data_IF_083869046860
#
_entry.id   IF_083869046860
#
_cell.length_a   1.000
_cell.length_b   1.000
_cell.length_c   1.000
_cell.angle_alpha   90.00
_cell.angle_beta   90.00
_cell.angle_gamma   90.00
#
_symmetry.space_group_name_H-M   'P 1'
#
loop_
_entity.id
_entity.type
_entity.pdbx_description
1 polymer ?
#
# COMPACT_ATOMS: atom_id res chain seq x y z
N UNK A 1 6.76 -1.42 -5.71
CA UNK A 1 7.72 -0.54 -5.89
C UNK A 1 9.17 -1.41 -6.43
N UNK A 2 9.80 -0.14 -7.43
CA UNK A 2 11.40 -1.06 -8.14
C UNK A 2 11.75 0.50 -7.78
N UNK A 3 13.70 0.17 -7.82
CA UNK A 3 14.44 1.82 -8.35
C UNK A 3 14.13 2.41 -9.65
N UNK A 4 13.94 3.73 -9.32
CA UNK A 4 13.81 4.33 -10.97
C UNK A 4 15.24 4.19 -11.76
N UNK A 5 14.67 3.70 -12.98
CA UNK A 5 15.29 3.81 -13.72
C UNK A 5 16.25 1.86 -13.94
N UNK A 6 15.79 1.21 -12.94
CA UNK A 6 16.03 -0.01 -13.41
C UNK A 6 15.69 -0.94 -14.77
N UNK A 7 16.25 -1.28 -15.08
CA UNK A 7 15.88 -2.61 -16.49
C UNK A 7 14.41 -3.27 -16.59
N UNK A 8 14.30 -3.23 -14.91
CA UNK A 8 12.95 -4.11 -14.83
C UNK A 8 11.80 -3.65 -15.02
N UNK A 9 10.77 -4.57 -16.03
CA UNK A 9 9.26 -4.33 -16.77
C UNK A 9 8.33 -5.19 -15.93
N UNK A 10 7.55 -4.69 -14.83
CA UNK A 10 6.52 -5.28 -14.58
C UNK A 10 5.09 -5.00 -14.78
N UNK A 11 4.32 -5.52 -15.74
CA UNK A 11 3.19 -5.13 -16.29
C UNK A 11 1.82 -6.47 -15.55
N UNK A 12 2.23 -7.69 -15.31
CA UNK A 12 1.75 -8.25 -14.66
C UNK A 12 2.06 -8.98 -13.70
N UNK A 13 1.33 -10.37 -12.30
CA UNK A 13 1.95 -10.84 -11.59
C UNK A 13 2.83 -11.74 -11.66
N UNK A 14 2.72 -12.38 -13.08
CA UNK A 14 3.74 -13.21 -13.69
C UNK A 14 5.36 -12.68 -13.86
N UNK A 15 5.39 -11.61 -14.16
CA UNK A 15 6.42 -10.80 -14.37
C UNK A 15 7.22 -10.79 -12.84
N UNK A 16 6.39 -10.22 -11.89
CA UNK A 16 7.05 -9.99 -10.50
C UNK A 16 7.52 -11.54 -9.90
N UNK A 17 6.58 -12.44 -10.25
CA UNK A 17 7.06 -14.07 -10.13
C UNK A 17 8.80 -14.15 -10.62
N UNK A 18 9.19 -13.87 -11.71
CA UNK A 18 10.47 -14.18 -12.35
C UNK A 18 11.54 -12.92 -12.30
N UNK A 19 11.25 -12.17 -11.08
CA UNK A 19 12.27 -11.24 -10.97
C UNK A 19 12.92 -11.75 -9.77
N UNK A 20 14.58 -11.80 -9.16
CA UNK A 20 15.21 -12.66 -8.61
C UNK A 20 15.03 -12.28 -7.48
N UNK A 21 14.65 -11.06 -6.40
CA UNK A 21 13.99 -10.74 -5.40
C UNK A 21 13.12 -9.98 -4.84
N UNK A 22 12.00 -10.36 -3.86
CA UNK A 22 10.92 -9.55 -3.89
C UNK A 22 11.00 -9.15 -2.84
N UNK A 23 11.61 -7.87 -1.59
CA UNK A 23 11.57 -7.51 -0.20
C UNK A 23 9.71 -7.72 0.13
N UNK A 24 9.55 -8.27 1.61
CA UNK A 24 8.61 -8.11 2.20
C UNK A 24 8.80 -7.71 3.56
N UNK A 25 7.47 -8.04 4.50
CA UNK A 25 7.67 -8.13 6.06
C UNK A 25 7.11 -9.74 6.12
N UNK A 26 7.87 -9.82 6.82
CA UNK A 26 7.76 -11.47 7.29
C UNK A 26 6.48 -12.10 8.23
N UNK A 27 5.73 -12.48 7.76
CA UNK A 27 3.98 -12.85 8.09
C UNK A 27 3.23 -12.00 8.42
N UNK A 28 3.47 -10.98 7.71
CA UNK A 28 2.53 -9.85 7.36
C UNK A 28 1.70 -9.91 5.73
N UNK A 29 0.38 -9.58 5.95
CA UNK A 29 -0.68 -9.86 5.11
C UNK A 29 -0.54 -9.89 3.50
N UNK A 30 0.83 -9.03 3.46
CA UNK A 30 1.16 -9.17 1.76
C UNK A 30 1.94 -10.18 1.56
N UNK A 31 2.78 -10.11 2.60
CA UNK A 31 3.69 -11.96 2.12
C UNK A 31 2.75 -13.01 2.18
N UNK A 32 1.82 -13.58 2.85
CA UNK A 32 0.60 -14.08 3.14
C UNK A 32 -0.03 -14.10 1.88
N UNK A 33 -0.01 -13.40 0.83
CA UNK A 33 -1.09 -12.81 -0.19
C UNK A 33 -0.20 -13.16 -1.48
N UNK A 34 0.99 -12.93 -1.14
CA UNK A 34 2.00 -13.57 -2.44
C UNK A 34 2.15 -14.87 -2.48
N UNK A 35 2.90 -15.64 -1.20
CA UNK A 35 2.34 -16.61 -1.39
C UNK A 35 1.62 -17.67 -1.43
N UNK A 36 0.17 -17.24 -1.27
CA UNK A 36 -1.15 -17.65 -1.81
C UNK A 36 -1.39 -17.44 -3.45
N UNK A 37 -0.46 -16.56 -3.85
CA UNK A 37 -0.78 -16.32 -5.50
C UNK A 37 0.62 -17.01 -6.45
N UNK A 38 1.12 -17.83 -5.16
CA UNK A 38 2.30 -18.64 -5.63
C UNK A 38 3.43 -18.01 -5.78
N UNK A 39 4.06 -16.96 -5.36
CA UNK A 39 5.41 -16.24 -5.49
C UNK A 39 6.73 -17.25 -4.67
N UNK A 40 7.43 -17.77 -4.97
CA UNK A 40 8.67 -18.32 -4.35
C UNK A 40 9.81 -17.05 -4.17
N UNK A 41 9.77 -16.16 -4.89
CA UNK A 41 11.38 -15.21 -4.74
C UNK A 41 10.93 -14.23 -3.31
N UNK A 42 10.43 -14.50 -2.51
CA UNK A 42 10.33 -13.80 -1.44
C UNK A 42 11.40 -13.53 -0.20
N UNK A 43 12.06 -12.37 -0.34
CA UNK A 43 12.93 -11.75 0.52
C UNK A 43 12.18 -11.20 1.97
N UNK A 44 11.91 -12.15 3.11
CA UNK A 44 11.28 -12.19 4.03
C UNK A 44 12.28 -11.21 5.20
N UNK A 45 11.89 -9.79 5.45
CA UNK A 45 12.45 -9.31 6.68
C UNK A 45 11.53 -9.30 8.14
N UNK A 46 12.11 -9.53 9.12
CA UNK A 46 11.51 -9.90 10.36
C UNK A 46 12.15 -8.50 11.23
N UNK A 47 11.57 -7.88 12.56
CA UNK A 47 11.89 -6.60 13.27
C UNK A 47 11.50 -5.20 12.91
N UNK A 48 11.43 -4.39 13.53
CA UNK A 48 11.05 -3.06 13.58
C UNK A 48 11.39 -2.09 12.26
N UNK A 49 12.36 -3.01 11.78
CA UNK A 49 13.47 -2.13 10.99
C UNK A 49 13.35 -2.59 9.76
N UNK A 50 12.38 -3.94 9.36
CA UNK A 50 12.08 -4.53 8.14
C UNK A 50 11.90 -3.48 7.08
N UNK A 51 11.31 -2.03 6.93
CA UNK A 51 10.87 -1.64 6.50
C UNK A 51 12.23 -1.19 5.59
N UNK A 52 13.06 -0.13 6.63
CA UNK A 52 14.26 0.25 6.30
C UNK A 52 15.03 -0.81 5.33
N UNK A 53 15.43 -1.72 5.86
CA UNK A 53 16.45 -2.02 5.42
C UNK A 53 15.53 -2.92 3.88
N UNK A 54 14.33 -3.05 3.82
CA UNK A 54 13.83 -3.62 2.30
C UNK A 54 14.21 -2.74 1.80
N UNK A 55 13.89 -0.89 1.95
CA UNK A 55 14.48 0.11 0.86
C UNK A 55 15.67 0.42 0.79
N UNK A 56 16.57 -0.17 1.74
CA UNK A 56 18.07 0.17 1.51
C UNK A 56 18.47 -0.71 0.42
N UNK A 57 17.94 -2.34 1.09
CA UNK A 57 18.08 -3.40 -0.26
C UNK A 57 17.92 -2.79 -1.65
N UNK A 58 16.48 -2.42 -1.61
CA UNK A 58 16.08 -2.07 -2.68
C UNK A 58 17.28 -0.85 -3.28
N UNK A 59 17.60 0.30 -2.97
CA UNK A 59 18.41 1.30 -3.58
C UNK A 59 19.50 0.85 -3.42
N UNK A 60 20.23 -0.34 -3.21
CA UNK A 60 21.87 -1.22 -3.50
C UNK A 60 21.39 -2.16 -4.50
N UNK A 61 20.02 -2.93 -4.93
CA UNK A 61 19.59 -3.20 -5.63
C UNK A 61 19.97 -4.78 -5.50
N UNK A 62 19.88 -4.93 -4.20
CA UNK A 62 20.07 -6.74 -3.30
C UNK A 62 18.53 -7.43 -3.41
N UNK A 63 17.71 -6.26 -3.43
CA UNK A 63 16.07 -6.71 -4.13
C UNK A 63 15.63 -6.04 -5.72
N UNK A 64 15.23 -6.56 -6.29
CA UNK A 64 14.35 -6.08 -7.59
C UNK A 64 12.95 -5.24 -7.10
N UNK A 65 12.52 -6.19 -6.29
CA UNK A 65 11.12 -5.41 -5.73
C UNK A 65 10.74 -5.34 -4.54
N UNK A 66 10.03 -4.48 -4.23
CA UNK A 66 9.61 -3.93 -2.53
C UNK A 66 8.00 -4.42 -2.04
N UNK A 67 7.13 -5.10 -1.51
CA UNK A 67 6.01 -5.23 -1.64
C UNK A 67 5.98 -4.49 -0.35
N UNK A 68 4.70 -3.36 -0.96
CA UNK A 68 4.78 -2.29 0.47
C UNK A 68 3.49 -1.58 -0.05
N UNK A 69 3.00 -0.49 0.58
CA UNK A 69 2.16 0.53 0.42
C UNK A 69 2.58 1.90 0.34
N UNK A 70 2.63 2.74 -0.88
CA UNK A 70 3.14 4.28 -1.07
C UNK A 70 3.06 4.69 0.31
N UNK A 71 2.35 4.64 1.26
CA UNK A 71 2.13 5.77 2.43
C UNK A 71 3.61 5.44 3.93
N UNK A 72 4.14 3.55 3.26
CA UNK A 72 5.64 3.16 4.32
C UNK A 72 6.06 3.64 3.05
N UNK A 73 6.29 3.44 2.13
CA UNK A 73 7.56 3.61 1.12
C UNK A 73 8.23 5.20 1.22
N UNK A 74 6.75 6.17 1.12
CA UNK A 74 7.33 7.95 1.30
C UNK A 74 7.66 7.95 2.76
N UNK A 75 6.84 7.51 3.63
CA UNK A 75 7.58 7.72 5.10
C UNK A 75 9.04 7.03 5.44
N UNK A 76 9.00 5.56 4.93
CA UNK A 76 10.60 5.33 5.47
C UNK A 76 11.54 6.43 4.14
N UNK A 77 11.10 6.59 3.20
CA UNK A 77 11.98 7.43 2.43
C UNK A 77 12.53 8.77 2.80
N UNK A 78 11.56 9.29 3.62
CA UNK A 78 11.65 10.65 4.10
C UNK A 78 12.34 10.48 5.55
N UNK A 79 12.12 9.51 6.52
CA UNK A 79 12.89 9.07 7.69
C UNK A 79 14.39 9.44 7.26
N UNK A 80 14.63 8.45 5.92
CA UNK A 80 16.05 8.22 5.70
C UNK A 80 16.93 9.17 5.03
N UNK A 81 15.85 10.19 4.57
CA UNK A 81 17.08 11.33 3.94
C UNK A 81 16.85 10.60 2.10
N UNK A 82 16.07 9.31 1.91
CA UNK A 82 16.56 9.26 0.71
C UNK A 82 15.40 9.69 -0.60
N UNK A 83 15.75 10.31 -1.46
CA UNK A 83 14.53 10.99 -2.45
C UNK A 83 13.55 10.26 -2.69
N UNK A 84 12.55 10.15 -2.44
CA UNK A 84 11.41 9.28 -2.94
C UNK A 84 11.20 9.32 -4.50
N UNK A 85 11.63 10.44 -5.19
CA UNK A 85 11.51 9.77 -6.80
C UNK A 85 12.27 8.93 -7.17
N UNK A 86 13.10 8.79 -6.49
CA UNK A 86 14.14 7.62 -6.66
C UNK A 86 13.35 6.08 -6.77
N UNK A 87 12.24 5.69 -6.17
CA UNK A 87 11.26 5.01 -6.06
C UNK A 87 10.02 5.05 -7.26
N UNK A 88 10.13 4.20 -7.71
CA UNK A 88 8.73 4.16 -9.15
C UNK A 88 7.54 3.13 -8.19
N UNK A 89 6.74 3.06 -8.38
CA UNK A 89 5.75 2.09 -8.44
C UNK A 89 5.48 1.47 -9.59
N UNK A 90 5.29 0.38 -9.75
CA UNK A 90 5.25 -0.41 -10.86
C UNK A 90 4.28 -1.28 -11.14
N UNK A 91 3.51 -1.81 -10.08
CA UNK A 91 2.22 -3.20 -9.94
C UNK A 91 2.12 -3.09 -8.93
N UNK A 92 0.39 -2.85 -8.90
CA UNK A 92 -0.79 -2.70 -7.90
C UNK A 92 -1.12 -4.19 -7.42
N UNK A 93 -0.99 -4.74 -6.40
CA UNK A 93 -1.16 -6.25 -6.49
C UNK A 93 -2.47 -6.60 -6.37
N UNK A 94 -3.46 -5.53 -4.88
CA UNK A 94 -4.49 -5.61 -4.52
C UNK A 94 -4.95 -4.22 -4.00
N UNK A 95 -5.82 -3.83 -4.61
CA UNK A 95 -6.21 -2.83 -4.23
C UNK A 95 -7.32 -3.03 -2.61
N UNK A 96 -7.02 -1.84 -1.60
CA UNK A 96 -7.84 -2.59 -0.23
C UNK A 96 -8.51 -0.98 -0.05
N UNK A 97 -9.86 -1.02 0.87
CA UNK A 97 -10.63 0.39 0.93
C UNK A 97 -11.06 -0.19 2.38
N UNK A 98 -10.89 0.99 2.81
CA UNK A 98 -10.96 1.16 4.58
C UNK A 98 -11.68 1.44 5.15
N UNK A 99 -12.66 1.00 5.78
CA UNK A 99 -13.46 1.55 6.36
C UNK A 99 -13.86 1.62 7.67
N UNK A 100 -14.82 2.58 8.27
CA UNK A 100 -15.30 2.29 9.95
C UNK A 100 -15.77 1.10 10.24
N UNK A 101 -15.86 0.26 11.12
CA UNK A 101 -16.04 -0.86 11.67
C UNK A 101 -16.83 -0.69 12.44
N UNK A 102 -18.16 -1.34 12.95
CA UNK A 102 -18.99 -0.84 14.43
C UNK A 102 -19.16 -2.33 14.44
N UNK A 103 -19.67 -2.32 16.15
CA UNK A 103 -20.16 -3.77 16.75
C UNK A 103 -21.53 -4.03 16.01
N UNK A 104 -21.59 -5.19 15.94
CA UNK A 104 -22.89 -6.05 15.51
C UNK A 104 -24.30 -5.26 15.61
N UNK A 105 -24.11 -5.16 17.38
CA UNK A 105 -25.02 -4.54 18.04
C UNK A 105 -24.84 -2.89 18.52
N UNK A 106 -24.52 -2.05 17.40
CA UNK A 106 -24.68 -0.56 17.40
C UNK A 106 -25.96 -0.72 16.52
N UNK A 107 -27.01 0.53 16.92
CA UNK A 107 -28.29 0.90 16.52
C UNK A 107 -27.76 1.33 14.49
N UNK A 108 -28.49 0.68 13.96
CA UNK A 108 -28.58 1.24 12.46
C UNK A 108 -28.90 3.12 12.16
N UNK A 109 -29.45 3.22 12.84
CA UNK A 109 -29.42 4.90 12.85
C UNK A 109 -27.84 5.58 13.04
N UNK A 110 -27.11 4.81 13.99
CA UNK A 110 -25.78 5.43 14.50
C UNK A 110 -25.01 4.97 13.21
N UNK A 111 -25.26 4.08 12.40
CA UNK A 111 -24.00 3.74 11.31
C UNK A 111 -24.59 4.39 10.06
N UNK A 112 -25.88 4.56 9.86
CA UNK A 112 -26.40 5.55 8.37
C UNK A 112 -26.07 7.05 9.32
N UNK A 113 -25.74 7.33 10.37
CA UNK A 113 -25.46 8.87 10.40
C UNK A 113 -24.16 9.03 10.29
N UNK A 114 -23.21 8.50 10.47
CA UNK A 114 -21.74 8.24 10.20
C UNK A 114 -21.66 8.38 8.40
N UNK A 115 -22.47 7.38 8.06
CA UNK A 115 -22.07 7.09 6.50
C UNK A 115 -22.91 8.25 5.57
N UNK A 116 -23.55 8.94 6.48
CA UNK A 116 -24.47 10.37 5.33
C UNK A 116 -23.14 11.52 6.06
N UNK A 117 -23.19 11.57 7.09
CA UNK A 117 -22.37 12.39 7.25
C UNK A 117 -20.80 12.37 6.31
N UNK A 118 -19.98 11.09 6.29
CA UNK A 118 -18.74 10.75 5.43
C UNK A 118 -18.96 11.43 4.36
N UNK A 119 -20.59 11.05 3.41
CA UNK A 119 -20.91 11.13 1.82
C UNK A 119 -20.73 12.93 1.93
N UNK A 120 -21.17 13.41 2.97
CA UNK A 120 -21.21 15.01 2.83
C UNK A 120 -20.15 15.20 2.81
N UNK A 121 -18.94 15.11 3.61
CA UNK A 121 -17.54 15.36 3.62
C UNK A 121 -16.69 15.40 2.57
N UNK A 122 -17.31 13.96 1.80
CA UNK A 122 -16.69 14.35 0.75
C UNK A 122 -17.02 14.91 -0.45
N UNK A 123 -18.76 15.16 -0.27
CA UNK A 123 -18.81 15.83 -1.41
C UNK A 123 -18.37 17.36 -1.52
N UNK A 124 -18.37 18.22 -0.28
CA UNK A 124 -18.21 19.40 -0.07
C UNK A 124 -16.47 19.91 -0.12
N UNK A 125 -15.56 18.43 -0.12
CA UNK A 125 -14.22 18.78 -0.11
C UNK A 125 -13.59 18.72 1.00
N UNK A 126 -14.30 18.64 2.29
CA UNK A 126 -13.62 18.68 3.21
C UNK A 126 -12.44 17.67 3.89
N UNK A 127 -13.76 16.17 3.10
CA UNK A 127 -12.73 15.13 3.52
C UNK A 127 -11.45 15.36 2.93
N UNK A 128 -11.12 16.16 1.42
CA UNK A 128 -9.68 15.86 1.29
C UNK A 128 -9.15 17.30 1.41
N UNK A 129 -9.89 18.70 2.29
CA UNK A 129 -8.97 19.21 2.65
C UNK A 129 -8.16 18.37 4.43
N UNK A 130 -9.35 17.63 4.35
CA UNK A 130 -8.18 17.39 5.86
C UNK A 130 -7.13 16.24 5.45
N UNK A 131 -7.34 15.57 4.66
CA UNK A 131 -6.38 14.24 4.06
C UNK A 131 -5.15 15.45 3.49
N UNK A 132 -5.43 16.24 3.07
CA UNK A 132 -3.93 17.61 2.29
C UNK A 132 -3.27 17.49 3.30
N UNK A 133 -3.48 17.28 4.83
CA UNK A 133 -2.63 17.81 5.96
C UNK A 133 -1.96 16.99 6.24
N UNK A 134 -2.02 15.48 5.85
CA UNK A 134 -1.13 14.59 5.97
C UNK A 134 -0.44 14.22 4.71
N UNK A 135 1.17 13.35 4.96
CA UNK A 135 1.90 13.57 3.90
C UNK A 135 0.97 12.38 2.93
N UNK A 136 0.44 11.69 3.25
CA UNK A 136 0.11 10.53 2.38
C UNK A 136 -1.35 10.95 1.51
N UNK A 137 -2.41 11.95 1.84
CA UNK A 137 -3.34 11.98 1.53
C UNK A 137 -3.86 12.15 -0.05
N UNK A 138 -3.28 13.28 -0.36
CA UNK A 138 -3.27 13.84 -2.35
C UNK A 138 -3.39 12.76 -3.07
N UNK A 139 -2.36 12.01 -3.04
CA UNK A 139 -1.96 10.72 -3.82
C UNK A 139 -3.24 9.79 -4.17
N UNK A 140 -3.71 9.63 -2.81
CA UNK A 140 -4.86 8.57 -2.59
C UNK A 140 -6.32 9.09 -2.12
N UNK A 141 -6.86 9.90 -2.57
CA UNK A 141 -7.97 10.29 -2.46
C UNK A 141 -8.90 9.71 -3.49
N UNK A 142 -9.18 8.66 -3.24
CA UNK A 142 -10.32 8.01 -4.22
C UNK A 142 -11.50 8.15 -3.54
N UNK A 143 -12.89 8.87 -4.83
CA UNK A 143 -14.09 9.53 -4.61
C UNK A 143 -14.84 8.57 -4.91
N UNK A 144 -14.15 6.95 -6.08
CA UNK A 144 -14.76 6.14 -6.55
C UNK A 144 -15.52 5.05 -5.51
N UNK A 145 -16.38 4.75 -5.56
CA UNK A 145 -17.52 3.54 -5.01
C UNK A 145 -16.38 2.72 -5.04
N UNK A 146 -16.46 1.30 -4.26
CA UNK A 146 -15.93 0.48 -4.13
C UNK A 146 -16.07 -0.77 -5.08
N UNK A 147 -16.02 -0.70 -6.18
CA UNK A 147 -17.06 -1.74 -7.23
C UNK A 147 -16.44 -3.01 -6.75
N UNK A 148 -17.68 -3.69 -6.69
CA UNK A 148 -17.36 -5.31 -6.16
C UNK A 148 -15.88 -4.80 -5.50
N UNK A 149 -16.10 -4.81 -3.88
CA UNK A 149 -15.39 -5.58 -2.72
C UNK A 149 -16.02 -6.72 -2.73
N UNK A 150 -15.46 -8.18 -3.36
CA UNK A 150 -15.87 -9.17 -3.11
C UNK A 150 -15.68 -9.48 -1.47
N UNK A 151 -17.13 -9.52 -0.80
CA UNK A 151 -16.66 -9.76 0.67
C UNK A 151 -15.53 -11.05 0.96
N UNK A 152 -14.59 -10.95 1.71
CA UNK A 152 -13.40 -12.13 2.12
C UNK A 152 -14.09 -13.61 2.28
#
# INVERSE_FOLDING_TARGET
FKKKGSDITINTLGDAKKVGAIGCIGDDVREKLLKRLGFTNLNSLFGKDANLRNLEMLMLGRIDLWISTDQIVFKTANDTGIDSNEIEETLTVKKAYVYLAFSKDTDDKIVNEWQHTLKAMKKDGTYKKILSQYPSGLKRITFDPPNNAQPE
#
